data_IF_443270986752
#
_entry.id   IF_443270986752
#
_cell.length_a   1.000
_cell.length_b   1.000
_cell.length_c   1.000
_cell.angle_alpha   90.00
_cell.angle_beta   90.00
_cell.angle_gamma   90.00
#
_symmetry.space_group_name_H-M   'P 1'
#
loop_
_entity.id
_entity.type
_entity.pdbx_description
1 polymer ?
#
# COMPACT_ATOMS: atom_id res chain seq x y z
N UNK A 1 19.60 15.13 11.46
CA UNK A 1 20.92 14.33 12.23
C UNK A 1 21.16 13.22 13.45
N UNK A 2 20.23 13.38 13.95
CA UNK A 2 20.92 12.95 15.60
C UNK A 2 19.76 11.11 15.29
N UNK A 3 19.46 10.99 14.59
CA UNK A 3 18.80 9.77 14.57
C UNK A 3 19.76 8.79 13.44
N UNK A 4 20.44 9.51 12.20
CA UNK A 4 21.77 8.85 11.37
C UNK A 4 22.47 8.45 12.55
N UNK A 5 23.04 9.51 13.38
CA UNK A 5 24.12 8.75 14.43
C UNK A 5 23.84 7.89 14.95
N UNK A 6 22.82 7.93 16.18
CA UNK A 6 22.13 6.64 16.40
C UNK A 6 22.19 5.01 15.58
N UNK A 7 21.69 5.42 14.26
CA UNK A 7 21.61 4.40 13.37
C UNK A 7 23.19 3.57 13.58
N UNK A 8 24.20 4.71 12.99
CA UNK A 8 25.71 4.24 12.56
C UNK A 8 26.02 4.09 13.93
N UNK A 9 26.08 4.36 15.46
CA UNK A 9 26.20 3.96 16.61
C UNK A 9 26.20 2.41 16.72
N UNK A 10 24.81 2.11 16.55
CA UNK A 10 24.29 0.66 16.67
C UNK A 10 25.06 -0.26 15.66
N UNK A 11 25.01 0.30 14.57
CA UNK A 11 25.93 -0.56 13.34
C UNK A 11 27.28 -1.23 14.09
N UNK A 12 27.81 -0.20 14.46
CA UNK A 12 29.20 -0.12 14.74
C UNK A 12 29.25 -0.95 16.43
N UNK A 13 28.40 -1.10 17.33
CA UNK A 13 28.22 -1.91 18.48
C UNK A 13 27.92 -3.15 17.72
N UNK A 14 27.24 -3.44 16.69
CA UNK A 14 26.92 -5.42 16.02
C UNK A 14 27.93 -5.20 15.63
N UNK A 15 28.77 -4.24 14.93
CA UNK A 15 30.24 -4.96 14.24
C UNK A 15 31.49 -6.00 15.25
N UNK A 16 31.76 -4.66 16.57
CA UNK A 16 31.94 -4.79 17.78
C UNK A 16 31.70 -6.40 18.46
N UNK A 17 30.56 -6.94 18.32
CA UNK A 17 30.40 -8.06 18.80
C UNK A 17 30.35 -9.43 18.21
N UNK A 18 31.25 -9.21 17.29
CA UNK A 18 31.85 -10.04 16.05
C UNK A 18 33.64 -10.47 16.30
N UNK A 19 34.24 -9.90 16.84
CA UNK A 19 35.30 -9.95 17.41
C UNK A 19 36.20 -11.12 18.65
N UNK A 20 35.26 -11.45 18.98
CA UNK A 20 35.62 -12.93 20.05
C UNK A 20 35.45 -13.58 20.20
N UNK A 21 36.12 -14.66 19.05
CA UNK A 21 36.31 -15.83 18.96
C UNK A 21 37.61 -16.09 20.21
N UNK A 22 37.08 -17.32 20.78
CA UNK A 22 37.37 -18.27 21.56
C UNK A 22 37.27 -18.61 22.60
N UNK A 23 36.79 -19.16 23.44
CA UNK A 23 37.20 -19.94 24.19
C UNK A 23 36.35 -21.16 24.74
N UNK A 24 36.90 -22.42 25.26
CA UNK A 24 35.75 -23.48 25.50
C UNK A 24 35.26 -23.43 26.69
N UNK A 25 34.17 -24.48 27.48
CA UNK A 25 34.00 -25.27 28.68
C UNK A 25 32.91 -24.56 29.40
N UNK A 26 31.66 -25.21 29.74
CA UNK A 26 31.55 -26.70 30.04
C UNK A 26 29.92 -27.12 30.43
N UNK A 27 29.93 -28.53 30.16
CA UNK A 27 29.10 -29.33 30.70
C UNK A 27 27.63 -28.86 31.13
N UNK A 28 26.40 -29.25 30.96
CA UNK A 28 25.63 -29.28 31.67
C UNK A 28 24.31 -30.28 31.05
N UNK A 29 23.89 -31.37 31.34
CA UNK A 29 23.20 -32.23 30.62
C UNK A 29 21.82 -31.93 30.38
N UNK A 30 21.53 -30.49 30.14
CA UNK A 30 20.20 -30.04 29.55
C UNK A 30 20.15 -29.65 28.44
N UNK A 31 19.26 -30.16 27.57
CA UNK A 31 19.32 -29.56 26.23
C UNK A 31 18.61 -28.37 25.85
N UNK A 32 18.38 -27.71 27.24
CA UNK A 32 18.05 -26.61 27.09
C UNK A 32 18.82 -25.47 27.66
N UNK A 33 18.95 -24.20 27.10
CA UNK A 33 19.29 -23.13 28.49
C UNK A 33 18.75 -22.03 27.81
N UNK A 34 18.64 -21.60 29.24
CA UNK A 34 17.95 -20.09 29.75
C UNK A 34 18.20 -18.98 28.90
N UNK A 35 18.09 -17.49 29.15
CA UNK A 35 18.71 -16.56 28.67
C UNK A 35 20.40 -16.88 28.48
N UNK A 36 21.05 -16.16 27.55
CA UNK A 36 22.42 -15.81 26.85
C UNK A 36 22.91 -14.81 27.45
N UNK A 37 23.69 -14.36 28.07
CA UNK A 37 24.20 -12.80 28.38
C UNK A 37 25.77 -12.96 27.18
N UNK A 38 25.96 -11.42 26.50
CA UNK A 38 27.00 -11.40 25.57
C UNK A 38 28.41 -11.95 26.49
N UNK A 39 29.12 -13.01 25.38
CA UNK A 39 30.36 -13.27 25.18
C UNK A 39 30.77 -14.55 26.28
N UNK A 40 31.50 -15.43 25.70
CA UNK A 40 31.97 -15.37 24.63
C UNK A 40 31.09 -15.98 23.16
N UNK A 41 30.06 -16.42 23.71
CA UNK A 41 28.86 -17.76 22.52
C UNK A 41 27.81 -16.25 21.93
N UNK A 42 27.13 -16.28 20.95
CA UNK A 42 25.84 -16.04 20.29
C UNK A 42 24.72 -15.43 21.67
N UNK A 43 24.75 -14.16 22.05
CA UNK A 43 23.82 -13.79 23.10
C UNK A 43 22.07 -14.13 22.77
N UNK A 44 21.26 -14.40 23.61
CA UNK A 44 19.89 -14.24 23.32
C UNK A 44 19.43 -13.14 23.03
N UNK A 45 19.62 -11.77 23.08
CA UNK A 45 19.58 -10.42 22.40
C UNK A 45 19.95 -10.02 21.21
N UNK A 46 20.95 -10.87 20.53
CA UNK A 46 21.40 -10.76 19.47
C UNK A 46 20.74 -11.42 18.51
N UNK A 47 19.97 -12.57 19.00
CA UNK A 47 19.10 -13.09 18.13
C UNK A 47 17.75 -12.65 18.26
N UNK A 48 16.84 -12.25 19.42
CA UNK A 48 16.24 -11.27 19.31
C UNK A 48 16.43 -9.84 18.53
N UNK A 49 17.46 -9.14 18.51
CA UNK A 49 17.34 -8.08 18.10
C UNK A 49 17.11 -8.61 16.53
N UNK A 50 18.51 -9.17 16.34
CA UNK A 50 18.44 -9.74 14.82
C UNK A 50 17.23 -9.81 14.03
N UNK A 51 16.39 -10.58 14.58
CA UNK A 51 15.38 -11.21 14.38
C UNK A 51 13.62 -10.09 13.94
N UNK A 52 14.00 -9.31 14.82
CA UNK A 52 13.01 -8.01 15.52
C UNK A 52 13.41 -7.31 14.64
N UNK A 53 14.76 -6.90 14.33
CA UNK A 53 15.06 -5.74 13.64
C UNK A 53 14.50 -5.86 11.89
N UNK A 54 14.57 -7.31 11.46
CA UNK A 54 14.01 -7.69 10.20
C UNK A 54 12.62 -7.74 10.17
N UNK A 55 11.78 -8.15 11.42
CA UNK A 55 10.71 -8.38 11.13
C UNK A 55 10.10 -6.55 10.72
N UNK A 56 10.69 -5.56 11.71
CA UNK A 56 10.22 -4.62 11.59
C UNK A 56 10.88 -3.57 10.21
N UNK A 57 11.99 -4.25 9.82
CA UNK A 57 12.49 -3.27 8.66
C UNK A 57 12.31 -3.71 7.62
N UNK A 58 11.74 -4.94 7.18
CA UNK A 58 11.12 -5.59 5.98
C UNK A 58 9.37 -5.54 6.26
N UNK A 59 8.42 -5.67 7.26
CA UNK A 59 7.68 -4.93 7.16
C UNK A 59 7.07 -3.57 6.62
N UNK A 60 8.03 -2.74 7.10
CA UNK A 60 7.98 -1.19 6.93
C UNK A 60 8.39 -1.31 5.64
N UNK A 61 9.20 -1.96 4.72
CA UNK A 61 9.48 -1.82 3.63
C UNK A 61 8.62 -2.23 2.30
N UNK A 62 8.24 -3.30 3.29
CA UNK A 62 6.84 -4.15 2.33
C UNK A 62 5.89 -3.53 1.83
N UNK A 63 5.44 -2.82 3.09
CA UNK A 63 4.28 -2.03 2.39
C UNK A 63 3.96 -0.78 1.64
N UNK A 64 3.62 -0.83 0.43
CA UNK A 64 2.84 -0.27 -0.45
C UNK A 64 1.95 0.56 -0.01
N UNK A 65 2.00 1.64 0.86
CA UNK A 65 0.74 2.27 0.66
C UNK A 65 0.34 2.70 -0.41
N UNK A 66 -1.27 3.33 -0.77
CA UNK A 66 -1.94 4.23 -1.58
C UNK A 66 -1.75 5.53 -1.15
N UNK A 67 -1.72 6.25 -2.18
CA UNK A 67 -1.28 7.80 -1.74
C UNK A 67 -2.53 8.48 -0.62
N UNK A 68 -1.78 8.84 0.37
CA UNK A 68 -2.41 9.54 1.53
C UNK A 68 -3.22 10.74 0.96
N UNK A 69 -4.97 11.48 1.80
CA UNK A 69 -5.26 12.24 1.77
C UNK A 69 -4.84 13.45 1.88
N UNK A 70 -5.12 14.72 1.01
CA UNK A 70 -4.44 15.87 1.59
C UNK A 70 -4.42 16.40 2.73
N UNK A 71 -5.29 16.22 3.42
CA UNK A 71 -5.80 16.23 4.71
C UNK A 71 -4.43 15.46 5.95
N UNK A 72 -4.39 14.65 5.14
CA UNK A 72 -3.02 13.54 5.97
C UNK A 72 -1.59 13.85 5.57
N UNK A 73 -1.73 14.29 4.57
CA UNK A 73 -0.19 15.02 4.01
C UNK A 73 0.08 16.37 4.68
N UNK A 74 -0.83 17.21 4.90
CA UNK A 74 -0.55 18.56 5.22
C UNK A 74 -0.30 18.49 6.83
N UNK A 75 -0.77 17.21 7.29
CA UNK A 75 -1.05 17.09 9.13
C UNK A 75 0.08 17.17 9.70
N UNK A 76 -0.53 18.35 10.91
CA UNK A 76 0.75 19.81 11.31
C UNK A 76 0.45 18.32 12.72
N UNK A 77 1.71 19.09 13.37
CA UNK A 77 2.15 18.62 14.94
C UNK A 77 1.39 19.76 15.70
N UNK A 78 0.68 19.29 17.25
CA UNK A 78 0.20 20.47 18.10
C UNK A 78 1.60 20.87 18.16
N UNK A 79 1.89 22.21 18.91
CA UNK A 79 3.35 22.59 18.73
C UNK A 79 2.82 23.49 20.30
N UNK A 80 3.85 23.50 21.22
CA UNK A 80 3.52 23.72 22.65
C UNK A 80 4.71 24.98 22.59
N UNK A 81 4.68 26.44 22.70
CA UNK A 81 5.60 27.43 22.88
C UNK A 81 6.19 27.61 24.40
N UNK A 82 7.09 27.01 24.74
CA UNK A 82 7.60 26.86 26.22
C UNK A 82 8.26 27.95 27.02
N UNK A 83 9.00 28.83 25.91
CA UNK A 83 9.22 30.15 25.98
C UNK A 83 8.93 31.32 25.21
N UNK A 84 9.25 32.54 25.16
CA UNK A 84 9.63 33.41 24.34
C UNK A 84 10.45 33.66 23.70
N UNK A 85 11.55 33.14 22.72
CA UNK A 85 12.68 32.76 22.22
C UNK A 85 13.08 31.51 21.63
N UNK A 86 12.71 30.34 22.35
CA UNK A 86 12.83 28.51 21.98
C UNK A 86 11.91 28.30 20.61
N UNK A 87 11.99 27.89 20.10
CA UNK A 87 11.74 26.72 19.21
C UNK A 87 10.01 26.63 19.67
N UNK A 88 9.53 26.41 18.82
CA UNK A 88 8.41 25.68 19.54
C UNK A 88 8.52 23.83 19.23
N UNK A 89 7.71 23.58 20.50
CA UNK A 89 8.54 21.95 21.06
C UNK A 89 6.70 20.96 20.27
N UNK A 90 6.95 20.58 19.03
CA UNK A 90 6.21 19.33 18.55
C UNK A 90 6.20 18.09 19.30
N UNK A 91 4.51 17.76 20.09
CA UNK A 91 4.69 16.61 21.01
C UNK A 91 3.18 15.66 20.76
N UNK A 92 2.64 16.01 19.71
CA UNK A 92 1.06 15.27 19.62
C UNK A 92 1.09 15.50 18.50
N UNK A 93 0.84 14.17 17.38
CA UNK A 93 0.08 14.57 16.08
C UNK A 93 -1.43 14.78 15.97
N UNK A 94 -1.61 15.73 14.79
CA UNK A 94 -3.29 16.07 14.64
C UNK A 94 -3.76 14.98 14.40
N UNK A 95 -5.07 15.08 14.59
CA UNK A 95 -5.82 14.05 13.99
C UNK A 95 -5.52 13.50 12.38
N UNK A 96 -5.78 14.40 11.35
CA UNK A 96 -5.22 13.66 10.45
C UNK A 96 -3.72 12.86 10.22
N UNK A 97 -2.88 13.21 10.60
CA UNK A 97 -1.49 12.80 11.03
C UNK A 97 -1.50 11.24 11.44
N UNK A 98 -2.26 11.58 12.70
CA UNK A 98 -2.65 10.46 13.70
C UNK A 98 -3.53 9.28 12.52
N UNK A 99 -4.20 9.62 11.63
CA UNK A 99 -4.83 8.45 11.12
C UNK A 99 -3.70 7.69 10.04
N UNK A 100 -3.17 8.40 9.02
CA UNK A 100 -1.79 7.85 8.20
C UNK A 100 -0.92 7.30 9.11
N UNK A 101 -0.61 7.65 10.70
CA UNK A 101 0.18 6.92 11.12
C UNK A 101 -0.40 5.49 11.58
N UNK A 102 -1.30 5.42 12.16
CA UNK A 102 -2.10 4.31 12.45
C UNK A 102 -2.46 3.15 11.36
N UNK A 103 -2.96 4.24 10.32
CA UNK A 103 -2.56 3.10 8.69
C UNK A 103 -1.62 2.37 8.54
N UNK A 104 -0.99 2.91 8.63
CA UNK A 104 0.85 2.32 8.30
C UNK A 104 0.95 1.41 9.42
N UNK A 105 1.10 1.99 10.83
CA UNK A 105 1.27 0.74 11.50
C UNK A 105 0.22 -0.32 11.69
N UNK A 106 -1.44 -0.34 11.15
CA UNK A 106 -1.74 -1.82 11.52
C UNK A 106 -1.63 -2.50 9.70
N UNK A 107 -1.30 -1.85 9.20
CA UNK A 107 -0.41 -2.57 7.44
C UNK A 107 0.88 -3.45 7.62
N UNK A 108 1.45 -2.94 8.54
CA UNK A 108 2.66 -3.04 8.78
C UNK A 108 2.87 -4.29 9.77
N UNK A 109 1.78 -4.15 10.75
CA UNK A 109 1.14 -5.48 11.88
C UNK A 109 0.81 -6.18 11.07
N UNK A 110 -0.33 -6.37 10.11
CA UNK A 110 -1.08 -7.48 9.37
C UNK A 110 0.28 -7.97 8.13
N UNK A 111 0.81 -7.46 7.86
CA UNK A 111 1.83 -8.20 6.89
C UNK A 111 3.37 -8.92 7.62
N UNK A 112 3.41 -8.21 9.17
CA UNK A 112 4.07 -8.88 9.98
C UNK A 112 4.01 -10.58 10.34
N UNK A 113 2.46 -10.04 10.56
CA UNK A 113 1.79 -11.56 11.30
C UNK A 113 1.57 -12.36 9.77
N UNK A 114 0.56 -12.09 8.92
CA UNK A 114 0.19 -12.67 7.69
C UNK A 114 1.09 -12.46 6.45
N UNK A 115 2.35 -12.74 6.41
CA UNK A 115 3.01 -12.36 4.89
C UNK A 115 2.61 -12.87 3.77
N UNK A 116 1.75 -14.08 3.91
CA UNK A 116 1.22 -14.69 3.05
C UNK A 116 0.47 -14.23 1.99
N UNK A 117 -0.97 -13.44 2.99
CA UNK A 117 -1.86 -12.65 2.31
C UNK A 117 -1.25 -11.15 1.77
N UNK A 118 0.33 -10.63 2.31
CA UNK A 118 0.56 -9.61 1.82
C UNK A 118 1.18 -10.05 0.44
N UNK A 119 1.57 -11.27 0.02
CA UNK A 119 2.07 -11.63 -1.31
C UNK A 119 1.08 -11.96 -2.10
N UNK A 120 -0.16 -12.31 -1.82
CA UNK A 120 -1.56 -12.24 -2.41
C UNK A 120 -2.09 -10.81 -2.72
N UNK A 121 -1.82 -9.91 -2.24
CA UNK A 121 -2.51 -8.60 -2.50
C UNK A 121 -1.74 -7.90 -3.30
N UNK A 122 -0.38 -8.16 -3.23
CA UNK A 122 0.84 -7.48 -3.82
C UNK A 122 0.69 -8.10 -5.61
N UNK A 123 0.32 -9.45 -5.45
CA UNK A 123 0.02 -10.26 -7.06
C UNK A 123 -1.09 -9.90 -7.61
N UNK A 124 -1.93 -9.31 -6.77
CA UNK A 124 -3.29 -8.76 -7.01
C UNK A 124 -3.05 -7.84 -7.90
N UNK A 125 -2.38 -6.63 -6.61
CA UNK A 125 -2.37 -5.31 -7.77
C UNK A 125 -1.27 -5.21 -8.67
N UNK A 126 -0.04 -6.45 -8.85
CA UNK A 126 0.28 -6.29 -9.92
C UNK A 126 -0.42 -6.74 -11.16
N UNK A 127 -0.91 -7.65 -11.19
CA UNK A 127 -2.27 -8.41 -12.14
C UNK A 127 -2.60 -7.71 -12.60
N UNK A 128 -3.79 -6.37 -11.85
CA UNK A 128 -4.20 -5.79 -12.33
C UNK A 128 -3.86 -4.55 -12.82
N UNK A 129 -2.76 -4.02 -12.34
CA UNK A 129 -1.78 -2.59 -13.37
C UNK A 129 -1.83 -3.12 -14.44
N UNK A 130 -1.09 -4.48 -14.38
CA UNK A 130 -0.48 -5.15 -16.07
C UNK A 130 -1.48 -5.29 -17.23
N UNK A 131 -3.12 -5.67 -16.45
CA UNK A 131 -4.01 -5.80 -17.59
C UNK A 131 -4.48 -4.58 -18.05
N UNK A 132 -4.67 -3.78 -17.39
CA UNK A 132 -4.84 -2.16 -17.34
C UNK A 132 -3.64 -1.27 -18.00
N UNK A 133 -2.69 -1.96 -17.91
CA UNK A 133 -1.18 -0.99 -18.94
C UNK A 133 -1.84 -1.63 -20.01
N UNK A 134 -1.98 -3.13 -20.35
CA UNK A 134 -2.18 -3.75 -21.42
C UNK A 134 -3.67 -3.25 -22.30
N UNK A 135 -4.47 -3.22 -22.23
CA UNK A 135 -5.84 -2.80 -22.30
C UNK A 135 -5.33 -1.27 -23.21
N UNK A 136 -4.48 -0.56 -21.97
CA UNK A 136 -4.68 0.59 -22.46
C UNK A 136 -3.49 1.07 -23.98
N UNK A 137 -2.46 0.28 -23.58
CA UNK A 137 -1.46 -0.27 -25.01
C UNK A 137 -2.35 -0.45 -26.52
N UNK A 138 -3.24 -1.16 -26.30
CA UNK A 138 -4.02 -1.65 -27.04
C UNK A 138 -4.90 -0.48 -27.75
N UNK A 139 -5.57 0.27 -27.52
CA UNK A 139 -6.07 1.57 -27.65
C UNK A 139 -5.07 2.86 -28.58
N UNK A 140 -4.02 2.87 -28.09
CA UNK A 140 -3.22 4.04 -28.74
C UNK A 140 -1.60 3.70 -29.52
N UNK A 141 -1.62 4.41 -30.23
CA UNK A 141 -0.45 4.31 -31.02
C UNK A 141 0.91 3.76 -30.53
N UNK A 142 1.72 3.16 -31.49
CA UNK A 142 2.90 2.66 -30.60
C UNK A 142 3.49 3.40 -29.93
N UNK A 143 3.74 4.60 -30.99
CA UNK A 143 4.59 5.82 -30.33
C UNK A 143 4.51 6.16 -28.50
N UNK A 144 3.27 6.35 -28.72
CA UNK A 144 2.74 6.92 -27.03
C UNK A 144 2.73 6.02 -26.38
N UNK A 145 1.96 4.58 -26.63
CA UNK A 145 2.27 3.45 -25.82
C UNK A 145 3.50 2.82 -25.28
N UNK A 146 4.63 3.36 -25.83
CA UNK A 146 6.08 3.20 -24.93
C UNK A 146 6.43 4.19 -24.01
N UNK A 147 5.87 5.33 -23.81
CA UNK A 147 6.08 5.87 -23.05
C UNK A 147 5.20 5.61 -21.37
N UNK A 148 4.48 4.73 -21.69
CA UNK A 148 3.80 4.26 -20.26
C UNK A 148 4.19 3.20 -19.68
N UNK A 149 4.14 2.68 -18.38
CA UNK A 149 4.99 1.74 -17.90
C UNK A 149 4.46 1.19 -16.73
N UNK A 150 4.46 0.29 -16.18
CA UNK A 150 3.61 -0.21 -15.14
C UNK A 150 3.90 0.76 -13.43
N UNK A 151 4.88 1.55 -13.32
CA UNK A 151 5.02 2.51 -12.53
C UNK A 151 3.60 3.75 -12.82
N UNK A 152 3.72 3.99 -14.26
CA UNK A 152 2.03 5.03 -14.10
C UNK A 152 0.89 4.37 -13.87
N UNK A 153 0.62 3.08 -14.52
CA UNK A 153 -0.62 2.15 -13.93
C UNK A 153 -0.79 2.08 -12.53
N UNK A 154 0.28 1.74 -11.70
CA UNK A 154 0.45 1.78 -10.08
C UNK A 154 0.27 3.16 -9.68
N UNK A 155 0.69 4.54 -10.24
CA UNK A 155 0.69 5.30 -9.53
C UNK A 155 -0.81 6.04 -10.14
N UNK A 156 -1.11 5.60 -10.41
CA UNK A 156 -3.24 6.14 -11.29
C UNK A 156 -3.52 5.09 -10.15
N UNK A 157 -3.31 4.04 -9.94
CA UNK A 157 -4.28 3.02 -9.09
C UNK A 157 -3.82 3.43 -7.35
N UNK A 158 -3.34 4.02 -7.53
CA UNK A 158 -2.81 4.44 -6.01
C UNK A 158 -3.61 6.06 -5.66
N UNK A 159 -4.37 6.75 -6.58
CA UNK A 159 -5.00 8.02 -6.68
C UNK A 159 -3.83 8.97 -6.69
N UNK A 160 -2.78 8.75 -7.78
CA UNK A 160 -1.75 9.79 -7.70
C UNK A 160 -1.90 10.39 -9.12
N UNK A 161 -3.27 10.63 -9.49
CA UNK A 161 -3.85 11.84 -10.63
C UNK A 161 -5.19 12.40 -10.13
N UNK A 162 -5.05 13.69 -10.22
CA UNK A 162 -6.83 14.07 -10.19
C UNK A 162 -6.82 15.13 -11.62
N UNK A 163 -7.81 14.39 -11.98
CA UNK A 163 -8.85 15.19 -13.51
C UNK A 163 -9.64 16.14 -13.08
N UNK A 164 -9.58 17.47 -13.99
CA UNK A 164 -10.35 18.36 -13.65
C UNK A 164 -11.48 18.68 -15.04
N UNK A 165 -12.29 18.62 -14.74
CA UNK A 165 -13.51 18.46 -15.54
C UNK A 165 -13.94 20.19 -15.69
N UNK A 166 -14.32 20.95 -17.07
CA UNK A 166 -15.35 21.72 -16.98
C UNK A 166 -16.40 21.96 -16.98
N UNK A 167 -16.96 22.49 -15.95
CA UNK A 167 -18.63 22.04 -15.73
C UNK A 167 -19.99 22.36 -16.98
N UNK A 168 -20.63 21.64 -17.61
CA UNK A 168 -21.36 21.74 -18.73
C UNK A 168 -22.30 23.03 -18.28
N UNK A 169 -22.30 23.75 -17.53
CA UNK A 169 -23.08 24.95 -17.20
C UNK A 169 -22.15 26.21 -17.57
N UNK A 170 -21.15 26.32 -17.43
CA UNK A 170 -20.67 27.40 -18.12
C UNK A 170 -21.15 28.09 -19.31
N UNK A 171 -22.09 29.04 -19.69
CA UNK A 171 -22.48 29.62 -20.90
C UNK A 171 -21.59 30.33 -21.15
N UNK A 172 -21.31 30.43 -22.77
CA UNK A 172 -20.20 31.73 -23.58
C UNK A 172 -20.49 32.95 -22.69
N UNK A 173 -19.00 33.10 -21.84
CA UNK A 173 -19.56 34.50 -21.32
C UNK A 173 -18.78 35.52 -23.01
N UNK A 174 -19.88 36.01 -23.89
CA UNK A 174 -19.31 36.31 -24.64
C UNK A 174 -18.63 37.56 -24.54
N UNK A 175 -17.30 37.90 -25.04
CA UNK A 175 -16.40 38.57 -24.95
C UNK A 175 -16.81 39.79 -25.58
N UNK A 176 -17.80 40.48 -25.77
CA UNK A 176 -18.33 41.90 -26.32
C UNK A 176 -19.37 42.50 -25.16
N UNK A 177 -18.58 43.14 -24.50
CA UNK A 177 -19.34 44.02 -23.85
C UNK A 177 -17.87 45.08 -22.91
N UNK A 178 -16.95 45.89 -24.24
CA UNK A 178 -15.98 46.59 -23.44
C UNK A 178 -16.17 47.97 -24.29
N UNK A 179 -17.49 48.05 -24.64
CA UNK A 179 -17.83 49.86 -24.74
C UNK A 179 -18.90 50.40 -24.75
N UNK A 180 -19.30 50.97 -23.38
CA UNK A 180 -20.24 51.78 -23.63
C UNK A 180 -21.07 51.84 -21.86
N UNK A 181 -20.09 52.65 -21.52
CA UNK A 181 -20.57 53.57 -20.53
C UNK A 181 -20.04 55.25 -19.71
N UNK A 182 -20.20 55.38 -21.07
CA UNK A 182 -20.17 56.84 -20.13
C UNK A 182 -21.56 57.54 -20.94
N UNK A 183 -21.73 58.53 -19.83
CA UNK A 183 -23.28 59.05 -20.10
C UNK A 183 -24.16 58.50 -19.43
N UNK A 184 -25.29 58.33 -18.28
CA UNK A 184 -25.63 59.75 -18.08
C UNK A 184 -25.89 59.63 -16.21
N UNK A 185 -25.71 60.86 -15.77
CA UNK A 185 -26.29 61.41 -14.48
C UNK A 185 -27.87 61.35 -14.84
N UNK A 186 -28.76 60.84 -13.62
CA UNK A 186 -29.58 61.71 -13.05
C UNK A 186 -30.28 61.32 -11.59
N UNK A 187 -30.75 62.13 -10.95
CA UNK A 187 -31.05 62.10 -9.56
C UNK A 187 -32.70 61.76 -9.57
N UNK A 188 -33.41 60.85 -8.60
CA UNK A 188 -34.27 61.38 -7.44
C UNK A 188 -34.94 60.77 -7.00
N UNK A 189 -35.27 60.48 -5.77
CA UNK A 189 -36.11 60.42 -4.70
C UNK A 189 -37.69 59.70 -4.58
N UNK A 190 -37.83 58.89 -3.77
CA UNK A 190 -38.77 58.82 -2.95
C UNK A 190 -39.86 57.62 -2.48
N UNK A 191 -39.68 57.12 -1.28
CA UNK A 191 -40.63 56.72 -0.59
C UNK A 191 -41.73 55.45 -0.25
N UNK A 192 -41.40 54.72 0.59
CA UNK A 192 -42.65 54.00 1.48
C UNK A 192 -43.51 52.74 0.98
N UNK A 193 -43.62 51.79 1.73
CA UNK A 193 -44.00 51.02 2.22
C UNK A 193 -43.75 49.68 2.69
N UNK A 194 -43.85 49.31 4.33
CA UNK A 194 -42.90 48.08 4.71
C UNK A 194 -43.87 46.92 4.71
N UNK A 195 -43.06 45.73 4.73
CA UNK A 195 -43.86 44.61 5.42
C UNK A 195 -43.14 43.49 5.16
N UNK A 196 -42.36 42.71 5.72
CA UNK A 196 -42.19 41.63 6.25
C UNK A 196 -41.74 40.38 5.76
N UNK A 197 -40.34 39.95 6.40
CA UNK A 197 -40.50 38.19 6.44
C UNK A 197 -39.37 37.47 5.68
N UNK A 198 -37.90 37.21 5.77
CA UNK A 198 -37.86 35.89 6.10
C UNK A 198 -36.22 36.16 5.74
N UNK A 199 -35.41 35.81 7.11
CA UNK A 199 -34.08 35.22 7.52
C UNK A 199 -33.01 35.08 6.23
N UNK A 200 -32.19 36.25 6.44
CA UNK A 200 -31.12 36.63 5.97
C UNK A 200 -29.67 35.50 6.72
N UNK A 201 -29.14 34.82 5.92
CA UNK A 201 -27.74 34.83 5.98
C UNK A 201 -26.87 33.69 5.21
N UNK A 202 -27.06 34.03 3.67
CA UNK A 202 -26.10 33.75 2.67
C UNK A 202 -24.66 33.99 3.22
N UNK A 203 -23.62 33.12 2.82
CA UNK A 203 -22.62 33.53 2.99
C UNK A 203 -21.93 34.30 1.22
N UNK A 204 -21.11 35.31 1.21
CA UNK A 204 -21.07 35.85 0.35
C UNK A 204 -20.82 35.63 -0.86
N UNK A 205 -21.21 36.44 -2.17
CA UNK A 205 -21.23 36.24 -3.11
C UNK A 205 -19.40 36.40 -3.05
N UNK A 206 -19.21 34.78 -4.04
CA UNK A 206 -17.90 34.76 -4.65
C UNK A 206 -18.00 34.68 -6.08
N UNK A 207 -17.40 36.11 -6.79
CA UNK A 207 -16.84 36.44 -8.11
C UNK A 207 -16.75 35.11 -9.18
N UNK A 208 -17.90 34.98 -9.49
CA UNK A 208 -17.71 34.11 -11.08
C UNK A 208 -16.66 33.58 -10.91
N UNK A 209 -15.86 31.94 -10.41
CA UNK A 209 -15.55 30.71 -10.84
C UNK A 209 -15.98 30.05 -11.35
N UNK A 210 -16.06 29.34 -12.50
CA UNK A 210 -16.78 28.42 -13.12
C UNK A 210 -16.57 27.14 -12.23
N UNK A 211 -17.50 26.44 -11.60
CA UNK A 211 -17.50 25.13 -10.72
C UNK A 211 -16.27 24.29 -11.93
N UNK A 212 -15.39 24.23 -10.67
CA UNK A 212 -14.76 22.65 -12.07
C UNK A 212 -14.28 21.64 -11.30
N UNK A 213 -15.33 20.34 -11.68
CA UNK A 213 -16.14 19.42 -11.15
C UNK A 213 -14.05 18.29 -11.59
N UNK A 214 -13.45 17.85 -10.08
CA UNK A 214 -12.58 16.65 -10.24
C UNK A 214 -12.73 15.72 -9.66
N UNK A 215 -12.06 14.53 -10.02
CA UNK A 215 -11.98 13.37 -10.06
C UNK A 215 -11.08 12.60 -9.97
N UNK A 216 -10.81 11.82 -9.34
CA UNK A 216 -9.83 10.84 -8.90
C UNK A 216 -9.58 9.59 -9.87
N UNK A 217 -9.19 9.21 -11.05
CA UNK A 217 -9.34 8.10 -11.69
C UNK A 217 -8.96 6.82 -10.92
N UNK A 218 -9.76 6.32 -11.16
CA UNK A 218 -8.85 4.53 -10.86
C UNK A 218 -8.18 3.56 -11.68
N UNK A 219 -8.57 4.06 -13.01
CA UNK A 219 -7.83 3.18 -14.14
C UNK A 219 -6.99 4.39 -15.07
N UNK A 220 -6.25 3.32 -15.73
CA UNK A 220 -6.03 4.23 -16.42
C UNK A 220 -6.24 5.01 -17.81
N UNK A 221 -7.35 3.86 -18.09
CA UNK A 221 -7.98 4.40 -19.32
C UNK A 221 -9.29 5.01 -18.84
N UNK A 222 -9.24 5.83 -17.46
CA UNK A 222 -9.64 6.78 -17.44
C UNK A 222 -9.21 8.22 -17.80
N UNK A 223 -7.75 8.00 -17.83
CA UNK A 223 -6.62 9.28 -18.22
C UNK A 223 -6.48 9.05 -19.84
N UNK A 224 -6.85 10.64 -20.13
CA UNK A 224 -6.54 10.67 -21.76
C UNK A 224 -5.29 10.63 -21.98
N UNK A 225 -4.96 9.81 -23.43
CA UNK A 225 -3.49 9.73 -23.66
C UNK A 225 -2.37 10.53 -23.56
N UNK A 226 -2.92 12.34 -23.99
CA UNK A 226 -2.55 12.93 -23.95
C UNK A 226 -2.03 13.90 -22.76
N UNK A 227 -2.53 13.60 -21.71
CA UNK A 227 -3.10 14.37 -20.39
C UNK A 227 -1.52 13.89 -19.70
N UNK A 228 -1.43 12.60 -19.55
CA UNK A 228 -0.50 11.64 -18.72
C UNK A 228 1.08 12.21 -19.13
N UNK A 229 1.68 13.60 -18.94
CA UNK A 229 2.68 13.89 -19.50
C UNK A 229 4.42 13.28 -18.49
N UNK A 230 3.81 12.45 -17.30
CA UNK A 230 4.83 12.56 -16.72
C UNK A 230 6.10 11.53 -16.79
N UNK A 231 7.41 11.78 -16.94
CA UNK A 231 8.30 10.71 -16.98
C UNK A 231 8.39 10.22 -16.22
N UNK A 232 8.72 8.60 -16.46
CA UNK A 232 8.73 7.22 -15.30
C UNK A 232 10.07 7.80 -14.06
N UNK A 233 11.36 8.76 -14.84
CA UNK A 233 12.19 8.89 -14.11
C UNK A 233 11.38 10.03 -13.04
N UNK A 234 10.29 10.48 -13.01
CA UNK A 234 9.97 11.69 -12.15
C UNK A 234 9.43 11.04 -11.10
N UNK A 235 8.19 9.91 -11.34
CA UNK A 235 7.80 8.69 -10.44
C UNK A 235 8.80 8.31 -9.56
N UNK A 236 9.83 7.47 -10.65
CA UNK A 236 10.92 6.54 -9.37
C UNK A 236 11.47 7.76 -8.92
N UNK A 237 11.81 9.27 -9.24
CA UNK A 237 12.46 9.81 -8.14
C UNK A 237 11.84 10.35 -7.02
N UNK A 238 10.76 10.52 -7.25
CA UNK A 238 9.89 10.48 -5.43
C UNK A 238 10.13 9.50 -4.80
N UNK A 239 10.62 8.15 -4.91
CA UNK A 239 11.09 7.22 -4.13
C UNK A 239 12.67 7.45 -3.92
N UNK A 240 13.32 7.81 -4.12
CA UNK A 240 14.84 8.21 -4.13
C UNK A 240 15.62 7.30 -2.49
N UNK A 241 15.21 8.01 -1.59
CA UNK A 241 15.31 8.20 -0.12
C UNK A 241 15.12 6.22 0.21
N UNK A 242 13.93 5.52 -0.88
CA UNK A 242 13.75 4.01 -0.60
C UNK A 242 14.51 3.03 -0.85
N UNK A 243 15.94 3.43 -1.78
CA UNK A 243 17.04 2.84 -2.09
C UNK A 243 18.10 2.47 -1.40
N UNK A 244 18.39 3.44 -0.41
CA UNK A 244 19.13 3.06 0.66
C UNK A 244 19.07 2.47 1.80
N UNK A 245 17.63 2.27 2.18
CA UNK A 245 17.10 1.49 3.25
C UNK A 245 16.52 -0.14 2.93
N UNK A 246 16.07 -0.06 1.26
CA UNK A 246 16.11 -1.18 0.47
C UNK A 246 17.18 -2.02 0.19
N UNK A 247 18.13 -1.11 0.40
CA UNK A 247 19.67 -2.11 0.41
C UNK A 247 20.03 -2.44 1.59
N UNK A 248 19.70 -1.84 2.85
CA UNK A 248 19.95 -2.34 4.46
C UNK A 248 19.57 -3.32 4.40
N UNK A 249 17.61 -3.40 4.14
CA UNK A 249 17.10 -4.51 4.82
C UNK A 249 17.36 -5.72 3.83
N UNK A 250 17.39 -6.08 2.59
CA UNK A 250 18.35 -6.96 1.64
C UNK A 250 19.41 -7.36 2.54
N UNK A 251 20.51 -6.42 2.54
CA UNK A 251 21.62 -7.01 3.74
C UNK A 251 21.50 -7.90 4.77
N UNK A 252 20.74 -7.02 5.67
CA UNK A 252 20.44 -7.79 6.80
C UNK A 252 19.45 -9.12 6.87
N UNK A 253 18.99 -9.04 5.65
CA UNK A 253 18.01 -10.70 5.08
C UNK A 253 19.00 -11.29 4.90
N UNK A 254 19.66 -11.33 3.85
CA UNK A 254 20.99 -11.99 3.43
C UNK A 254 21.69 -12.28 4.49
N UNK A 255 22.78 -11.64 5.47
CA UNK A 255 23.05 -11.68 6.43
C UNK A 255 22.42 -12.94 6.90
N UNK A 256 21.28 -12.87 7.77
CA UNK A 256 20.49 -13.75 8.59
C UNK A 256 20.86 -14.95 8.25
N UNK A 257 19.54 -15.21 6.51
CA UNK A 257 20.06 -16.19 5.44
C UNK A 257 21.33 -17.02 5.73
N UNK A 258 22.45 -16.09 5.49
CA UNK A 258 23.84 -17.31 5.28
C UNK A 258 24.23 -17.64 6.98
N UNK A 259 23.96 -16.81 7.70
CA UNK A 259 24.18 -17.51 9.17
C UNK A 259 23.17 -18.29 9.52
N UNK A 260 22.27 -18.71 9.56
CA UNK A 260 21.39 -19.80 9.69
C UNK A 260 21.53 -21.00 8.71
N UNK A 261 22.27 -20.95 7.86
CA UNK A 261 22.63 -21.64 7.08
C UNK A 261 23.79 -22.46 7.24
N UNK A 262 24.94 -21.56 7.67
CA UNK A 262 26.19 -22.01 8.44
C UNK A 262 25.96 -22.61 9.45
N UNK A 263 24.71 -22.64 10.01
CA UNK A 263 24.82 -23.14 12.04
C UNK A 263 24.37 -24.43 11.43
N UNK A 264 23.32 -24.74 10.47
CA UNK A 264 22.62 -25.87 10.42
C UNK A 264 23.79 -26.97 9.32
N UNK A 265 24.81 -26.22 8.64
CA UNK A 265 26.17 -27.33 7.87
C UNK A 265 27.09 -27.56 8.84
N UNK A 266 26.91 -26.60 9.99
CA UNK A 266 27.63 -27.16 11.09
C UNK A 266 26.97 -28.08 12.50
N UNK A 267 26.30 -28.31 11.99
CA UNK A 267 25.07 -28.92 13.63
C UNK A 267 24.96 -28.06 14.55
N UNK A 268 24.91 -26.95 14.52
CA UNK A 268 23.88 -26.01 15.62
C UNK A 268 22.96 -25.65 15.42
N UNK A 269 22.04 -25.65 16.17
CA UNK A 269 20.77 -25.44 16.77
C UNK A 269 20.26 -23.91 16.26
N UNK A 270 18.90 -23.51 15.64
CA UNK A 270 18.58 -22.21 15.18
C UNK A 270 17.17 -22.64 16.30
N UNK A 271 16.93 -21.03 16.70
CA UNK A 271 16.18 -20.59 17.22
C UNK A 271 14.72 -20.69 16.77
N UNK A 272 13.45 -21.01 17.88
CA UNK A 272 12.05 -20.73 16.72
C UNK A 272 12.01 -19.24 15.98
N UNK A 273 12.57 -18.11 16.16
CA UNK A 273 12.48 -16.67 16.18
C UNK A 273 13.26 -16.94 14.81
N UNK A 274 14.09 -17.31 14.81
CA UNK A 274 14.92 -16.94 13.59
C UNK A 274 14.21 -18.19 12.49
N UNK A 275 13.75 -19.22 12.63
CA UNK A 275 13.02 -20.24 11.75
C UNK A 275 11.67 -19.25 11.05
N UNK A 276 10.89 -18.82 12.46
CA UNK A 276 10.08 -18.03 11.40
C UNK A 276 9.98 -16.39 10.87
N UNK A 277 11.43 -16.03 11.25
CA UNK A 277 12.06 -14.73 10.10
C UNK A 277 12.72 -15.41 9.09
N UNK A 278 12.95 -16.49 8.64
CA UNK A 278 13.47 -16.97 7.36
C UNK A 278 12.44 -17.24 6.51
N UNK A 279 11.00 -17.94 6.91
CA UNK A 279 9.94 -17.68 6.81
C UNK A 279 9.35 -16.70 6.16
N UNK A 280 9.28 -15.49 6.95
CA UNK A 280 9.07 -14.31 6.82
C UNK A 280 9.79 -13.36 5.14
N UNK A 281 11.37 -13.46 5.57
CA UNK A 281 12.01 -13.24 4.84
C UNK A 281 11.91 -13.76 3.44
N UNK A 282 11.46 -15.08 3.16
CA UNK A 282 10.61 -15.21 1.53
C UNK A 282 9.74 -14.80 1.11
N UNK A 283 8.66 -14.74 1.80
CA UNK A 283 7.54 -14.07 1.63
C UNK A 283 7.89 -12.91 1.04
N UNK A 284 8.63 -11.58 2.24
CA UNK A 284 8.82 -10.72 1.48
C UNK A 284 9.80 -10.16 0.19
N UNK A 285 10.26 -11.32 -0.25
CA UNK A 285 11.28 -11.22 -1.40
C UNK A 285 10.17 -11.93 -2.07
N UNK A 286 8.97 -12.44 -2.01
CA UNK A 286 8.22 -12.35 -3.71
C UNK A 286 6.90 -11.04 -3.42
N UNK A 287 6.99 -10.53 -2.32
CA UNK A 287 6.11 -9.30 -2.13
C UNK A 287 6.84 -8.27 -3.07
N UNK A 288 8.37 -8.23 -2.63
CA UNK A 288 8.96 -7.52 -3.31
C UNK A 288 9.22 -7.54 -5.13
N UNK A 289 9.20 -8.35 -5.42
CA UNK A 289 9.11 -9.25 -6.88
C UNK A 289 7.83 -8.57 -7.88
N UNK A 290 6.71 -8.85 -6.87
CA UNK A 290 5.24 -8.25 -7.37
C UNK A 290 5.47 -6.19 -7.34
N UNK A 291 6.05 -5.65 -6.30
CA UNK A 291 5.86 -4.36 -6.07
C UNK A 291 6.90 -3.77 -6.74
N UNK A 292 7.98 -3.91 -7.55
CA UNK A 292 9.25 -3.76 -8.43
C UNK A 292 9.06 -2.34 -8.97
N UNK A 293 7.96 -2.39 -9.37
CA UNK A 293 7.63 -0.78 -10.36
C UNK A 293 6.62 -0.40 -9.42
N UNK A 294 6.07 -0.62 -8.34
CA UNK A 294 5.40 0.16 -7.78
C UNK A 294 5.73 1.34 -6.50
N UNK A 295 5.87 2.63 -6.69
CA UNK A 295 6.93 3.47 -6.04
C UNK A 295 6.26 3.69 -4.82
N UNK A 296 6.85 3.91 -3.88
CA UNK A 296 7.18 3.55 -2.27
C UNK A 296 6.93 4.90 -1.78
N UNK A 297 6.13 5.22 -0.95
CA UNK A 297 5.63 6.32 -0.05
C UNK A 297 5.52 7.80 -0.56
N UNK A 298 4.88 7.46 -1.74
CA UNK A 298 5.08 9.29 -2.75
C UNK A 298 3.62 9.51 -1.26
N UNK A 299 3.98 10.89 -1.37
CA UNK A 299 2.87 11.89 -0.98
C UNK A 299 2.63 13.10 -1.93
N UNK A 300 2.96 12.43 -3.12
CA UNK A 300 2.84 14.25 -3.89
C UNK A 300 2.03 13.47 -5.06
N UNK A 301 0.42 14.39 -5.19
CA UNK A 301 -0.16 13.92 -6.35
C UNK A 301 -0.20 15.21 -7.34
N UNK A 302 -0.61 14.27 -8.72
CA UNK A 302 -0.16 15.39 -9.88
C UNK A 302 -1.96 15.85 -10.21
N UNK A 303 -1.69 17.14 -10.76
CA UNK A 303 -2.96 17.87 -11.58
C UNK A 303 -3.35 17.43 -12.73
N UNK A 304 -4.42 17.31 -13.32
CA UNK A 304 -4.27 17.12 -14.86
C UNK A 304 -5.31 17.47 -15.28
N UNK A 305 -5.47 18.31 -16.36
CA UNK A 305 -7.00 19.11 -16.43
C UNK A 305 -7.17 18.28 -18.01
N UNK A 306 -8.51 18.33 -17.70
CA UNK A 306 -9.15 18.05 -19.05
C UNK A 306 -9.50 19.47 -19.76
N UNK A 307 -8.88 19.13 -21.09
CA UNK A 307 -8.90 20.29 -22.47
C UNK A 307 -10.05 19.63 -23.11
N UNK A 308 -11.23 20.09 -23.33
CA UNK A 308 -12.03 19.74 -23.92
C UNK A 308 -11.74 20.49 -25.26
N UNK A 309 -11.82 19.52 -26.86
CA UNK A 309 -11.32 19.81 -28.07
C UNK A 309 -11.78 21.27 -28.53
N UNK A 310 -11.26 22.02 -28.48
CA UNK A 310 -11.73 23.40 -29.24
C UNK A 310 -11.89 24.81 -28.09
N UNK A 311 -11.63 24.56 -26.87
CA UNK A 311 -10.88 25.72 -25.93
C UNK A 311 -9.76 25.41 -25.81
N UNK A 312 -9.17 26.91 -26.11
CA UNK A 312 -8.27 27.31 -25.79
C UNK A 312 -7.61 27.36 -24.40
N UNK A 313 -6.43 26.91 -23.38
CA UNK A 313 -6.50 26.48 -22.34
C UNK A 313 -6.02 28.83 -21.53
N UNK A 314 -6.78 28.28 -20.86
CA UNK A 314 -6.90 29.82 -20.15
C UNK A 314 -5.50 29.19 -19.05
N UNK A 315 -4.43 30.24 -19.48
CA UNK A 315 -3.13 30.48 -18.62
C UNK A 315 -3.25 29.94 -17.69
N UNK A 316 -4.10 29.75 -16.55
CA UNK A 316 -4.94 29.88 -15.14
C UNK A 316 -4.23 27.90 -14.92
N UNK A 317 -4.85 27.43 -16.21
CA UNK A 317 -5.12 25.95 -15.26
C UNK A 317 -3.73 25.23 -15.28
N UNK A 318 -3.16 25.41 -16.03
CA UNK A 318 -1.83 24.64 -16.47
C UNK A 318 -1.05 24.64 -14.59
N UNK A 319 -1.25 25.63 -13.86
CA UNK A 319 -0.27 26.23 -13.09
C UNK A 319 -1.48 25.41 -11.72
N UNK A 320 -2.31 24.49 -11.52
CA UNK A 320 -3.08 24.69 -10.54
C UNK A 320 -2.56 23.95 -9.31
N UNK A 321 -1.89 24.28 -8.41
CA UNK A 321 -1.71 23.28 -7.13
C UNK A 321 -2.43 22.50 -6.07
N UNK A 322 -2.35 21.04 -5.92
CA UNK A 322 -2.98 20.80 -5.06
C UNK A 322 -3.66 21.53 -3.78
N UNK A 323 -3.23 22.68 -3.46
CA UNK A 323 -3.63 23.35 -2.74
C UNK A 323 -4.72 24.29 -2.98
N UNK A 324 -4.81 24.72 -4.24
CA UNK A 324 -5.79 25.78 -4.87
C UNK A 324 -7.36 24.77 -5.09
N UNK A 325 -6.73 23.65 -5.45
CA UNK A 325 -8.09 22.13 -5.48
C UNK A 325 -8.80 22.04 -4.32
N UNK A 326 -7.70 21.80 -3.15
CA UNK A 326 -8.84 21.87 -1.95
C UNK A 326 -9.36 22.85 -1.73
N UNK A 327 -9.20 24.47 -1.90
CA UNK A 327 -10.02 25.05 -1.29
C UNK A 327 -11.23 25.22 -2.21
N UNK A 328 -10.81 24.71 -3.71
CA UNK A 328 -12.12 24.60 -4.94
C UNK A 328 -13.16 23.19 -4.39
N UNK A 329 -12.47 22.21 -4.02
CA UNK A 329 -13.07 21.37 -3.51
C UNK A 329 -13.10 20.04 -2.37
N UNK A 330 -13.47 20.47 -1.61
CA UNK A 330 -13.09 19.68 -0.03
C UNK A 330 -13.15 18.56 0.21
N UNK A 331 -14.16 17.84 -0.59
CA UNK A 331 -14.70 16.27 -0.69
C UNK A 331 -13.13 15.98 -1.77
N UNK A 332 -12.92 16.15 -2.60
CA UNK A 332 -11.18 15.54 -3.06
C UNK A 332 -10.44 15.71 -2.16
N UNK A 333 -10.28 16.74 -0.98
CA UNK A 333 -9.21 16.80 -0.21
C UNK A 333 -9.42 15.60 0.71
N UNK A 334 -10.40 15.07 0.64
CA UNK A 334 -10.73 13.59 1.71
C UNK A 334 -11.25 12.44 0.73
N UNK A 335 -11.33 12.59 -0.61
CA UNK A 335 -10.89 11.44 -1.58
C UNK A 335 -9.78 10.75 -0.98
N UNK A 336 -10.05 8.98 -0.95
CA UNK A 336 -8.71 8.17 -0.55
C UNK A 336 -9.23 7.20 -1.19
N UNK A 337 -8.25 6.65 -1.78
CA UNK A 337 -7.82 4.96 -2.36
C UNK A 337 -7.76 4.49 -1.46
N UNK A 338 -8.96 3.53 -1.05
CA UNK A 338 -8.49 2.20 -0.04
C UNK A 338 -7.24 1.17 0.03
N UNK A 339 -6.18 1.08 0.56
CA UNK A 339 -5.05 0.02 0.18
C UNK A 339 -5.48 -1.39 -0.10
N UNK A 340 -6.87 -1.33 0.71
CA UNK A 340 -7.47 -2.43 0.79
C UNK A 340 -8.75 -2.51 1.11
N UNK A 341 -9.86 -3.16 0.49
CA UNK A 341 -11.63 -2.99 0.92
C UNK A 341 -11.32 -4.00 1.71
N UNK A 342 -12.59 -3.80 2.29
CA UNK A 342 -13.04 -5.04 3.13
C UNK A 342 -13.78 -6.20 2.29
N UNK A 343 -14.57 -5.56 1.09
CA UNK A 343 -15.03 -6.91 0.40
C UNK A 343 -14.04 -7.40 -0.62
N UNK A 344 -12.67 -6.73 -1.13
CA UNK A 344 -11.68 -7.19 -1.88
C UNK A 344 -10.91 -8.40 -0.46
N UNK A 345 -10.77 -7.94 0.85
CA UNK A 345 -9.83 -8.99 1.27
C UNK A 345 -11.11 -10.03 1.52
N UNK A 346 -12.01 -9.66 1.98
CA UNK A 346 -13.08 -11.22 2.13
C UNK A 346 -12.99 -12.12 0.37
N UNK A 347 -13.08 -11.32 -0.29
CA UNK A 347 -12.47 -11.72 -1.57
C UNK A 347 -11.10 -12.47 -1.31
N UNK A 348 -10.66 -11.96 -1.10
CA UNK A 348 -8.73 -12.88 -1.12
C UNK A 348 -8.82 -14.18 -0.13
N UNK A 349 -9.51 -13.55 0.75
CA UNK A 349 -9.85 -15.03 2.35
C UNK A 349 -10.75 -16.31 1.25
N UNK A 350 -11.62 -15.93 0.65
CA UNK A 350 -12.82 -16.72 0.50
C UNK A 350 -13.50 -17.36 -0.55
N UNK A 351 -12.16 -16.44 -2.15
CA UNK A 351 -12.40 -16.52 -3.19
C UNK A 351 -11.54 -18.28 -3.37
N UNK A 352 -10.37 -18.33 -2.44
CA UNK A 352 -9.77 -20.23 -2.46
C UNK A 352 -10.81 -20.59 -2.46
N UNK A 353 -11.19 -20.73 -0.95
CA UNK A 353 -12.44 -21.80 -0.59
C UNK A 353 -13.70 -22.42 -1.05
N UNK A 354 -13.89 -21.67 -2.23
CA UNK A 354 -14.87 -21.86 -3.22
C UNK A 354 -16.09 -21.55 -1.99
N UNK A 355 -16.06 -20.59 -1.26
CA UNK A 355 -17.56 -20.38 -1.03
C UNK A 355 -18.32 -19.16 -1.68
N UNK A 356 -18.92 -19.04 -2.49
CA UNK A 356 -19.25 -18.30 -3.13
C UNK A 356 -20.08 -16.90 -2.20
N UNK A 357 -19.33 -15.92 -2.56
CA UNK A 357 -19.70 -14.54 -1.46
C UNK A 357 -20.73 -13.72 -2.44
N UNK A 358 -21.26 -14.17 -3.79
CA UNK A 358 -22.51 -14.03 -4.80
C UNK A 358 -21.90 -13.88 -6.24
N UNK A 359 -23.19 -15.07 -6.31
CA UNK A 359 -23.35 -15.09 -8.29
C UNK A 359 -22.52 -14.31 -8.88
N UNK A 360 -21.41 -14.61 -9.40
CA UNK A 360 -20.99 -14.20 -10.92
C UNK A 360 -19.96 -14.99 -11.16
N UNK A 361 -20.71 -16.01 -12.52
CA UNK A 361 -20.19 -16.40 -13.62
C UNK A 361 -19.63 -16.86 -14.22
N UNK A 362 -20.00 -18.56 -14.52
CA UNK A 362 -18.96 -19.24 -15.24
C UNK A 362 -18.30 -19.05 -16.26
N UNK A 363 -16.78 -18.33 -15.97
CA UNK A 363 -15.91 -18.24 -17.28
C UNK A 363 -14.69 -19.41 -17.37
N UNK A 364 -14.33 -19.88 -18.07
CA UNK A 364 -12.82 -20.72 -17.71
C UNK A 364 -11.95 -19.60 -18.01
N UNK A 365 -11.50 -19.18 -16.81
CA UNK A 365 -10.73 -17.74 -16.79
C UNK A 365 -9.25 -18.18 -17.17
N UNK A 366 -8.54 -17.32 -18.19
CA UNK A 366 -6.93 -17.55 -18.62
C UNK A 366 -5.90 -17.55 -17.22
N UNK A 367 -5.34 -18.34 -17.82
CA UNK A 367 -3.88 -18.21 -16.23
C UNK A 367 -3.53 -17.15 -15.59
N UNK A 368 -3.64 -15.94 -16.30
CA UNK A 368 -3.16 -15.02 -15.78
C UNK A 368 -4.35 -14.36 -14.06
N UNK A 369 -5.40 -14.67 -14.83
CA UNK A 369 -6.39 -14.78 -13.35
C UNK A 369 -6.22 -15.09 -11.99
N UNK A 370 -5.49 -16.50 -12.28
CA UNK A 370 -4.92 -17.27 -10.95
C UNK A 370 -3.68 -16.58 -10.32
N UNK A 371 -3.15 -16.07 -10.91
CA UNK A 371 -1.72 -15.24 -10.07
C UNK A 371 -1.87 -14.89 -8.74
N UNK A 372 -2.72 -14.51 -8.13
CA UNK A 372 -2.60 -13.96 -6.82
C UNK A 372 -2.97 -15.19 -5.73
N UNK A 373 -4.20 -16.35 -6.56
CA UNK A 373 -4.10 -16.88 -5.46
C UNK A 373 -3.10 -18.52 -5.51
N UNK A 374 -2.40 -18.61 -6.50
CA UNK A 374 -0.85 -19.45 -6.68
C UNK A 374 0.14 -19.18 -6.12
N UNK A 375 0.25 -17.28 -5.99
CA UNK A 375 1.17 -16.49 -5.39
C UNK A 375 1.18 -16.91 -3.57
N UNK A 376 -0.56 -16.72 -3.46
CA UNK A 376 -0.72 -17.09 -1.89
C UNK A 376 -0.33 -18.41 -1.30
N UNK A 377 -0.88 -19.49 -2.38
CA UNK A 377 -0.14 -21.14 -2.00
C UNK A 377 1.30 -21.47 -2.29
N UNK A 378 1.74 -21.07 -2.88
CA UNK A 378 3.03 -21.03 -2.78
C UNK A 378 4.10 -20.05 -1.71
N UNK A 379 3.37 -19.14 -1.53
CA UNK A 379 4.00 -18.30 -0.25
C UNK A 379 3.32 -19.07 1.34
N UNK A 380 1.92 -19.60 1.32
CA UNK A 380 1.91 -20.40 2.50
C UNK A 380 2.47 -22.00 2.80
N UNK A 381 2.63 -22.62 1.12
CA UNK A 381 2.95 -23.84 1.34
C UNK A 381 4.27 -23.70 1.67
N UNK A 382 5.15 -23.18 1.08
CA UNK A 382 6.73 -22.57 2.05
C UNK A 382 6.73 -22.30 2.87
N UNK A 383 5.90 -21.44 3.58
CA UNK A 383 6.04 -20.68 4.92
C UNK A 383 5.82 -21.95 6.45
N UNK A 384 4.25 -22.62 5.59
CA UNK A 384 4.73 -23.94 6.20
C UNK A 384 5.28 -25.10 6.64
N UNK A 385 6.16 -25.18 5.09
CA UNK A 385 7.35 -26.02 4.86
C UNK A 385 8.61 -26.11 6.13
N UNK A 386 8.80 -24.88 6.21
CA UNK A 386 10.02 -24.02 6.56
C UNK A 386 9.66 -24.26 8.18
N UNK A 387 8.15 -23.97 8.78
CA UNK A 387 7.73 -24.50 10.24
C UNK A 387 7.79 -25.72 10.67
N UNK A 388 7.16 -26.53 9.72
CA UNK A 388 7.37 -28.11 9.63
C UNK A 388 8.42 -28.68 9.92
N UNK A 389 9.70 -27.97 9.57
CA UNK A 389 11.08 -28.15 9.67
C UNK A 389 11.60 -28.35 11.19
N UNK A 390 10.75 -27.59 12.42
CA UNK A 390 11.01 -27.66 13.55
C UNK A 390 10.08 -28.86 14.39
N UNK A 391 9.39 -29.61 13.10
CA UNK A 391 8.19 -30.80 13.69
C UNK A 391 8.65 -31.56 15.04
N UNK A 392 10.21 -31.89 15.29
CA UNK A 392 10.86 -32.37 16.34
C UNK A 392 11.39 -31.84 17.05
N UNK A 393 11.39 -30.45 17.15
CA UNK A 393 12.50 -30.05 17.82
C UNK A 393 11.72 -29.94 19.54
N UNK A 394 12.53 -29.83 20.33
CA UNK A 394 12.38 -29.58 21.68
C UNK A 394 11.96 -28.27 21.93
N UNK A 395 11.21 -28.15 23.13
CA UNK A 395 9.74 -27.13 23.38
C UNK A 395 10.39 -26.82 25.05
N UNK A 396 10.05 -25.64 25.16
CA UNK A 396 9.97 -25.37 27.17
C UNK A 396 8.85 -26.12 27.71
N UNK A 397 7.88 -26.23 27.30
CA UNK A 397 6.40 -27.28 27.74
C UNK A 397 6.49 -27.96 26.48
N UNK A 398 5.26 -29.18 26.63
CA UNK A 398 5.00 -29.99 26.16
C UNK A 398 3.40 -29.21 25.44
N UNK A 399 2.96 -28.54 26.21
CA UNK A 399 1.98 -27.81 25.99
C UNK A 399 2.38 -26.54 24.67
N UNK A 400 3.58 -25.84 24.76
CA UNK A 400 3.92 -25.11 23.71
C UNK A 400 4.22 -25.49 22.64
N UNK A 401 4.87 -26.95 22.98
CA UNK A 401 5.00 -28.18 21.01
C UNK A 401 3.87 -28.61 21.06
N UNK A 402 2.82 -29.10 21.66
CA UNK A 402 1.78 -29.30 21.17
C UNK A 402 0.51 -28.25 20.33
N UNK A 403 0.65 -26.97 20.84
CA UNK A 403 0.10 -25.90 20.69
C UNK A 403 0.83 -25.31 18.70
N UNK A 404 1.79 -25.81 19.15
CA UNK A 404 3.37 -25.65 17.71
C UNK A 404 2.37 -26.17 16.79
N UNK A 405 2.10 -27.87 16.84
CA UNK A 405 2.07 -29.16 16.24
C UNK A 405 0.58 -28.68 15.65
N UNK A 406 -0.47 -28.31 16.56
CA UNK A 406 -2.04 -27.96 16.18
C UNK A 406 -2.18 -26.47 15.33
N UNK A 407 -1.22 -25.83 15.32
CA UNK A 407 -1.12 -24.64 14.55
C UNK A 407 -0.97 -25.10 13.28
N UNK A 408 0.68 -25.59 12.93
CA UNK A 408 0.77 -26.07 11.31
C UNK A 408 -0.09 -27.02 10.81
N UNK A 409 -0.82 -28.04 11.80
CA UNK A 409 -1.51 -28.83 11.55
C UNK A 409 -2.83 -28.09 11.07
N UNK A 410 -3.43 -26.99 11.78
CA UNK A 410 -4.10 -26.60 11.41
C UNK A 410 -4.54 -25.22 9.91
N UNK A 411 -3.05 -24.43 9.98
CA UNK A 411 -2.53 -24.32 8.55
C UNK A 411 -2.55 -24.89 7.26
N UNK A 412 -1.84 -26.32 7.28
CA UNK A 412 -2.09 -27.40 6.43
C UNK A 412 -3.15 -27.73 6.08
N UNK A 413 -4.50 -28.08 7.17
CA UNK A 413 -5.73 -28.29 6.98
C UNK A 413 -6.62 -27.15 5.71
N UNK A 414 -5.92 -25.79 6.60
CA UNK A 414 -6.63 -24.49 5.88
C UNK A 414 -6.40 -24.44 4.59
N UNK A 415 -4.95 -24.60 4.23
CA UNK A 415 -4.74 -24.50 2.58
C UNK A 415 -5.09 -25.39 1.47
N UNK A 416 -5.78 -26.55 2.05
CA UNK A 416 -6.56 -27.51 1.68
C UNK A 416 -7.81 -27.24 0.92
N UNK A 417 -8.76 -26.61 1.77
CA UNK A 417 -9.92 -26.21 2.36
C UNK A 417 -10.16 -25.51 0.58
N UNK A 418 -9.54 -24.61 -0.28
CA UNK A 418 -9.88 -24.94 -1.81
C UNK A 418 -9.61 -25.15 -2.73
N UNK A 419 -9.28 -26.74 -2.08
CA UNK A 419 -8.58 -27.27 -3.07
C UNK A 419 -10.15 -28.65 -3.03
N UNK A 420 -10.64 -28.97 -2.61
CA UNK A 420 -11.88 -29.59 -1.72
C UNK A 420 -13.21 -28.32 -2.42
N UNK A 421 -13.13 -27.17 -1.99
CA UNK A 421 -14.30 -26.49 -2.85
C UNK A 421 -14.16 -26.70 -4.27
N UNK A 422 -13.30 -26.59 -4.88
CA UNK A 422 -12.69 -26.42 -5.87
C UNK A 422 -13.52 -28.15 -6.78
N UNK A 423 -13.34 -29.24 -6.25
CA UNK A 423 -14.15 -30.74 -6.83
C UNK A 423 -15.05 -30.28 -6.31
N UNK A 424 -15.95 -30.35 -5.27
CA UNK A 424 -17.61 -29.47 -5.21
C UNK A 424 -18.08 -29.05 -6.08
N UNK A 425 -17.06 -28.30 -6.55
CA UNK A 425 -17.89 -27.03 -8.00
C UNK A 425 -18.35 -27.96 -8.80
N UNK A 426 -16.92 -28.52 -9.42
CA UNK A 426 -17.17 -29.48 -10.52
C UNK A 426 -17.89 -30.19 -10.82
N UNK A 427 -17.90 -31.13 -9.62
CA UNK A 427 -19.07 -32.31 -9.46
C UNK A 427 -19.75 -31.98 -9.66
N UNK A 428 -21.15 -30.46 -9.34
CA UNK A 428 -21.96 -30.47 -9.27
C UNK A 428 -22.15 -29.84 -10.64
N UNK A 429 -21.23 -29.00 -11.41
CA UNK A 429 -21.60 -28.59 -12.40
C UNK A 429 -21.71 -29.83 -13.68
N UNK A 430 -20.89 -30.80 -13.40
CA UNK A 430 -20.94 -31.82 -13.73
C UNK A 430 -22.35 -32.82 -13.91
N UNK A 431 -22.63 -32.56 -12.80
CA UNK A 431 -24.19 -33.79 -12.44
C UNK A 431 -25.80 -32.30 -12.91
N UNK A 432 -25.75 -31.09 -13.34
CA UNK A 432 -26.31 -30.44 -14.17
C UNK A 432 -26.27 -30.58 -15.25
N UNK A 433 -25.06 -30.84 -15.84
CA UNK A 433 -25.41 -30.79 -16.97
C UNK A 433 -25.47 -32.03 -17.80
N UNK A 434 -25.43 -33.28 -16.65
CA UNK A 434 -26.19 -34.39 -17.06
C UNK A 434 -27.67 -34.89 -17.03
N UNK A 435 -28.44 -34.20 -16.32
CA UNK A 435 -29.64 -33.60 -15.74
C UNK A 435 -30.18 -33.04 -16.70
N UNK A 436 -29.86 -32.00 -17.52
CA UNK A 436 -29.93 -31.29 -18.60
C UNK A 436 -29.60 -32.18 -20.14
N UNK A 437 -28.68 -32.89 -19.84
CA UNK A 437 -28.84 -33.74 -21.14
C UNK A 437 -29.89 -35.14 -20.90
N UNK A 438 -30.51 -35.83 -20.10
CA UNK A 438 -30.94 -36.57 -19.71
C UNK A 438 -32.59 -36.11 -19.94
N UNK A 439 -32.68 -34.38 -19.76
CA UNK A 439 -33.97 -33.95 -20.06
C UNK A 439 -34.22 -33.54 -21.33
N UNK A 440 -32.88 -33.87 -22.20
CA UNK A 440 -33.38 -33.77 -24.22
C UNK A 440 -33.74 -34.87 -24.47
N UNK A 441 -33.27 -36.20 -23.79
CA UNK A 441 -33.76 -37.66 -24.67
C UNK A 441 -35.02 -37.90 -24.30
#
# INVERSE_FOLDING_TARGET
MTLFTMQNLITSALFLSVAQAETNSTSGNTTMVGWVSPAPRRSTWSIIWSCLSIFIVCSWKCVHLNIPTHEEIQGEWHTIQLCRGLPDVSFWPKAPLRRKWRRKIIWMTFIALAPEFGVAIAARQYREARRELKEFKQDISNEYARKFTMAHSFYVQMGGVVIFEPSPHSSPIEENSASNLQSNNEMSNAAHYDSQVVESSQPPDSTGHGILLARMPRYLSDVKHNMLRIPESEIKDLSKADVITKAFAITQCTWLVVQSLSRVAHGYAISLLELATLAFIFCAFIMHIFWWNKPFDVESRRVVTEIAPGRKVTASLDYLSMDDLVVSDSEIARERISDLSWSNFLVLIFEPIGVPVGDILSIRRPFPDYLPSISLYIASTTFLAIHLAAWNWEFPSPVVKSLWRWLNLGTLVASFIPLIGSAKSHWVIQADAIDDALDMI
#
